data_IF_824842492063
#
_entry.id   IF_824842492063
#
_cell.length_a   1.000
_cell.length_b   1.000
_cell.length_c   1.000
_cell.angle_alpha   90.00
_cell.angle_beta   90.00
_cell.angle_gamma   90.00
#
_symmetry.space_group_name_H-M   'P 1'
#
loop_
_entity.id
_entity.type
_entity.pdbx_description
1 polymer ?
#
# COMPACT_ATOMS: atom_id res chain seq x y z
N UNK A 1 -43.74 32.25 34.20
CA UNK A 1 -43.32 30.75 34.35
C UNK A 1 -42.82 30.45 32.69
N UNK A 2 -41.61 30.80 31.75
CA UNK A 2 -41.62 30.46 30.64
C UNK A 2 -40.68 29.32 30.79
N UNK A 3 -41.09 27.80 30.33
CA UNK A 3 -40.65 27.02 29.88
C UNK A 3 -39.49 26.56 28.52
N UNK A 4 -38.23 27.14 28.46
CA UNK A 4 -37.49 26.93 27.60
C UNK A 4 -36.86 25.86 27.12
N UNK A 5 -37.33 24.92 26.03
CA UNK A 5 -37.58 23.99 25.23
C UNK A 5 -35.95 23.94 24.81
N UNK A 6 -35.39 23.35 24.71
CA UNK A 6 -33.58 22.99 24.77
C UNK A 6 -34.13 21.91 23.87
N UNK A 7 -33.66 22.15 22.30
CA UNK A 7 -33.41 21.16 21.46
C UNK A 7 -32.24 20.82 21.64
N UNK A 8 -32.07 19.45 21.85
CA UNK A 8 -30.62 18.64 21.05
C UNK A 8 -30.78 18.27 20.22
N UNK A 9 -29.89 18.92 19.31
CA UNK A 9 -29.10 18.43 17.73
C UNK A 9 -28.77 17.47 18.33
N UNK A 10 -29.39 15.91 18.06
CA UNK A 10 -28.09 14.44 17.60
C UNK A 10 -27.91 15.09 16.82
N UNK A 11 -25.88 15.10 16.62
CA UNK A 11 -25.37 15.02 15.79
C UNK A 11 -25.07 13.13 14.80
N UNK A 12 -25.84 13.01 13.87
CA UNK A 12 -25.86 11.39 13.79
C UNK A 12 -24.06 11.59 12.84
N UNK A 13 -23.16 10.82 13.49
CA UNK A 13 -22.10 10.29 12.92
C UNK A 13 -21.96 9.38 11.85
N UNK A 14 -22.31 9.75 10.73
CA UNK A 14 -22.34 8.46 9.64
C UNK A 14 -21.16 7.91 9.51
N UNK A 15 -20.63 6.77 9.94
CA UNK A 15 -19.58 5.73 9.65
C UNK A 15 -19.34 5.12 8.73
N UNK A 16 -18.67 5.99 7.74
CA UNK A 16 -18.39 5.84 6.28
C UNK A 16 -17.74 4.19 6.60
N UNK A 17 -18.53 3.21 5.94
CA UNK A 17 -18.20 1.92 5.56
C UNK A 17 -16.92 1.90 4.57
N UNK A 18 -15.66 1.13 5.21
CA UNK A 18 -14.45 0.74 4.17
C UNK A 18 -15.05 -0.28 3.49
N UNK A 19 -14.81 -0.63 2.17
CA UNK A 19 -14.65 -1.69 1.37
C UNK A 19 -13.32 -1.84 0.96
N UNK A 20 -13.09 -3.24 0.31
CA UNK A 20 -12.24 -3.79 0.07
C UNK A 20 -12.25 -3.61 -1.35
N UNK A 21 -11.37 -2.93 -2.08
CA UNK A 21 -11.34 -2.72 -3.30
C UNK A 21 -11.78 -3.71 -4.52
N UNK A 22 -12.08 -3.60 -5.44
CA UNK A 22 -13.11 -4.98 -6.29
C UNK A 22 -11.79 -5.58 -6.81
N UNK A 23 -11.09 -6.46 -6.62
CA UNK A 23 -9.86 -7.27 -6.89
C UNK A 23 -9.84 -8.70 -7.42
N UNK A 24 -9.10 -8.88 -8.34
CA UNK A 24 -8.83 -10.28 -9.63
C UNK A 24 -7.48 -10.59 -9.20
N UNK A 25 -6.91 -11.78 -8.77
CA UNK A 25 -5.57 -12.36 -9.23
C UNK A 25 -5.84 -13.06 -10.51
N UNK A 26 -4.83 -12.50 -11.20
CA UNK A 26 -4.63 -12.28 -12.83
C UNK A 26 -3.23 -13.74 -13.17
N UNK A 27 -2.56 -13.48 -12.24
CA UNK A 27 -1.78 -14.63 -12.66
C UNK A 27 -0.95 -14.79 -11.07
N UNK A 28 -0.54 -15.76 -10.97
CA UNK A 28 0.55 -16.44 -9.77
C UNK A 28 1.67 -17.42 -10.17
N UNK A 29 2.74 -17.38 -9.77
CA UNK A 29 3.86 -18.15 -10.01
C UNK A 29 5.14 -17.83 -8.71
N UNK A 30 5.79 -19.03 -9.06
CA UNK A 30 7.15 -18.62 -8.01
C UNK A 30 8.36 -17.75 -8.64
N UNK A 31 8.97 -17.02 -7.56
CA UNK A 31 9.80 -16.28 -8.00
C UNK A 31 11.10 -17.06 -8.08
N UNK A 32 11.91 -15.98 -8.40
CA UNK A 32 13.23 -16.78 -8.85
C UNK A 32 14.63 -16.94 -7.60
N UNK A 33 13.62 -16.52 -6.07
CA UNK A 33 14.51 -16.69 -4.93
C UNK A 33 13.52 -17.47 -3.98
N UNK A 34 12.35 -17.73 -5.08
CA UNK A 34 11.89 -19.35 -3.85
C UNK A 34 10.51 -18.77 -3.09
N UNK A 35 10.08 -17.26 -3.60
CA UNK A 35 8.75 -16.82 -2.82
C UNK A 35 7.28 -17.34 -3.77
N UNK A 36 6.37 -16.93 -3.38
CA UNK A 36 5.29 -16.85 -3.79
C UNK A 36 5.17 -15.31 -4.31
N UNK A 37 4.46 -15.12 -5.80
CA UNK A 37 4.36 -14.50 -6.60
C UNK A 37 2.64 -13.95 -7.03
N UNK A 38 2.53 -12.96 -7.01
CA UNK A 38 1.20 -12.89 -7.82
C UNK A 38 0.99 -11.11 -8.41
N UNK A 39 0.10 -11.62 -9.57
CA UNK A 39 -0.36 -10.34 -10.11
C UNK A 39 -1.56 -10.25 -9.88
N UNK A 40 -2.17 -9.47 -9.54
CA UNK A 40 -3.66 -8.46 -9.23
C UNK A 40 -4.04 -7.33 -9.65
N UNK A 41 -5.22 -7.33 -10.17
CA UNK A 41 -5.74 -6.16 -10.32
C UNK A 41 -6.92 -5.67 -9.78
N UNK A 42 -7.07 -4.25 -9.70
CA UNK A 42 -7.62 -3.64 -8.68
C UNK A 42 -8.33 -3.16 -9.29
N UNK A 43 -9.94 -3.02 -9.64
CA UNK A 43 -10.77 -1.11 -9.42
C UNK A 43 -10.96 -0.78 -8.70
N UNK A 44 -10.24 0.70 -8.50
CA UNK A 44 -10.44 1.32 -7.31
C UNK A 44 -10.34 3.36 -7.55
N UNK A 45 -11.07 3.76 -7.41
CA UNK A 45 -11.79 5.06 -7.19
C UNK A 45 -11.90 5.38 -9.12
N UNK A 46 -12.31 4.38 -9.63
CA UNK A 46 -12.28 4.94 -10.87
C UNK A 46 -10.57 4.43 -12.00
N UNK A 47 -9.96 4.00 -11.47
CA UNK A 47 -8.67 3.13 -12.16
C UNK A 47 -8.38 2.01 -12.09
N UNK A 48 -7.92 1.68 -13.18
CA UNK A 48 -7.43 -0.13 -13.03
C UNK A 48 -6.08 0.11 -12.06
N UNK A 49 -5.74 -0.60 -12.01
CA UNK A 49 -4.01 -0.70 -10.59
C UNK A 49 -3.87 -2.04 -10.70
N UNK A 50 -2.64 -2.44 -11.16
CA UNK A 50 -2.28 -3.42 -11.05
C UNK A 50 -0.71 -3.82 -10.30
N UNK A 51 -0.60 -4.63 -9.92
CA UNK A 51 0.31 -4.85 -8.76
C UNK A 51 0.96 -6.04 -9.03
N UNK A 52 2.28 -6.37 -9.33
CA UNK A 52 3.03 -7.95 -9.37
C UNK A 52 4.23 -7.84 -8.17
N UNK A 53 4.12 -8.72 -7.59
CA UNK A 53 4.70 -8.66 -6.18
C UNK A 53 5.16 -10.40 -5.77
N UNK A 54 6.13 -10.41 -5.38
CA UNK A 54 6.52 -11.29 -4.24
C UNK A 54 6.03 -11.63 -3.17
N UNK A 55 5.38 -12.35 -2.51
CA UNK A 55 4.65 -12.67 -1.03
C UNK A 55 5.25 -13.55 -0.34
N UNK A 56 6.52 -13.38 0.21
CA UNK A 56 7.38 -13.83 1.20
C UNK A 56 6.47 -14.03 2.94
N UNK A 57 6.25 -15.24 2.83
CA UNK A 57 6.09 -15.76 4.41
C UNK A 57 7.01 -14.79 5.37
N UNK A 58 6.63 -14.41 6.84
CA UNK A 58 7.47 -14.12 7.65
C UNK A 58 7.80 -14.84 8.35
N UNK A 59 7.63 -16.55 8.63
CA UNK A 59 8.12 -17.57 9.23
C UNK A 59 8.54 -16.60 10.92
N UNK A 60 7.92 -16.16 11.60
CA UNK A 60 8.35 -16.28 12.75
C UNK A 60 9.27 -14.42 12.89
N UNK A 61 9.97 -13.70 11.62
CA UNK A 61 10.73 -12.98 12.10
C UNK A 61 10.30 -11.78 12.62
N UNK A 62 11.44 -10.97 12.43
CA UNK A 62 10.69 -9.51 13.26
C UNK A 62 10.58 -8.54 12.14
N UNK A 63 9.59 -7.86 11.09
CA UNK A 63 9.76 -7.24 9.93
C UNK A 63 10.70 -5.76 10.19
N UNK A 64 10.69 -4.88 11.35
CA UNK A 64 11.34 -3.99 11.39
C UNK A 64 13.04 -4.18 11.60
N UNK A 65 13.32 -5.38 11.95
CA UNK A 65 14.63 -5.54 12.13
C UNK A 65 14.89 -6.53 11.47
N UNK A 66 14.44 -7.74 11.26
CA UNK A 66 15.14 -9.37 10.55
C UNK A 66 14.77 -8.50 8.66
N UNK A 67 13.68 -8.66 8.20
CA UNK A 67 13.36 -8.72 7.31
C UNK A 67 12.74 -6.76 6.41
N UNK A 68 12.84 -6.08 7.09
CA UNK A 68 12.72 -4.90 6.50
C UNK A 68 12.69 -3.76 7.58
N UNK A 69 14.17 -3.73 7.26
CA UNK A 69 15.06 -3.04 8.29
C UNK A 69 15.05 -1.42 8.82
N UNK A 70 14.49 -0.42 9.55
CA UNK A 70 14.15 0.59 9.86
C UNK A 70 14.89 1.25 9.30
N UNK A 71 14.32 2.31 8.41
CA UNK A 71 15.10 3.40 7.68
C UNK A 71 16.11 2.81 6.93
N UNK A 72 16.08 1.70 6.26
CA UNK A 72 17.23 1.41 4.93
C UNK A 72 15.47 0.87 3.90
N UNK A 73 16.00 0.97 2.35
CA UNK A 73 15.27 1.05 1.93
C UNK A 73 14.83 -0.64 1.35
N UNK A 74 13.48 -1.53 1.38
CA UNK A 74 13.08 -1.99 1.40
C UNK A 74 11.79 -2.39 -0.12
N UNK A 75 12.58 -3.34 -1.17
CA UNK A 75 11.75 -3.92 -2.29
C UNK A 75 10.52 -4.03 -2.11
N UNK A 76 9.64 -3.71 -0.77
CA UNK A 76 8.28 -3.84 -0.65
C UNK A 76 7.20 -5.62 -1.01
N UNK A 77 8.24 -6.92 -1.29
CA UNK A 77 8.43 -7.81 -1.47
C UNK A 77 9.72 -8.70 -1.20
N UNK A 78 9.43 -9.47 -2.29
CA UNK A 78 10.76 -10.77 -2.24
C UNK A 78 11.08 -10.90 -3.87
N UNK A 79 12.24 -11.59 -3.89
CA UNK A 79 12.87 -11.25 -5.60
C UNK A 79 12.53 -10.34 -6.41
N UNK A 80 12.12 -10.23 -7.50
CA UNK A 80 11.95 -9.36 -8.72
C UNK A 80 11.05 -8.07 -7.86
N UNK A 81 11.38 -6.70 -8.53
CA UNK A 81 11.18 -5.84 -7.91
C UNK A 81 9.13 -5.44 -7.79
N UNK A 82 8.64 -5.11 -6.82
CA UNK A 82 7.29 -5.12 -6.72
C UNK A 82 6.99 -3.84 -7.79
N UNK A 83 6.03 -4.08 -8.67
CA UNK A 83 6.10 -3.28 -10.00
C UNK A 83 4.40 -2.95 -9.84
N UNK A 84 4.45 -1.89 -9.54
CA UNK A 84 2.50 -1.19 -9.89
C UNK A 84 2.38 -0.38 -11.16
N UNK A 85 1.33 -0.52 -12.11
CA UNK A 85 1.31 -0.43 -13.32
C UNK A 85 -0.81 0.23 -13.19
N UNK A 86 -0.64 1.65 -13.45
CA UNK A 86 -2.05 2.68 -13.34
C UNK A 86 -2.00 2.81 -15.08
N UNK A 87 -3.77 3.19 -14.91
CA UNK A 87 -4.18 3.65 -16.31
C UNK A 87 -4.58 4.95 -15.92
N UNK A 88 -4.61 5.83 -14.96
CA UNK A 88 -4.79 6.66 -14.38
C UNK A 88 -3.85 7.79 -13.55
N UNK A 89 -3.82 9.15 -13.68
CA UNK A 89 -2.47 9.65 -12.53
C UNK A 89 -3.12 9.10 -10.81
N UNK A 90 -2.26 8.98 -10.07
CA UNK A 90 -2.95 9.08 -8.83
C UNK A 90 -1.51 9.83 -7.81
N UNK A 91 -2.53 10.40 -6.84
CA UNK A 91 -1.83 11.55 -5.98
C UNK A 91 -1.86 11.19 -4.29
N UNK A 92 -0.43 10.94 -3.85
CA UNK A 92 -0.21 10.60 -2.61
C UNK A 92 -0.19 11.47 -1.69
N UNK A 93 -0.68 12.48 -0.96
CA UNK A 93 -0.13 13.72 -0.50
C UNK A 93 0.25 14.79 -1.99
N UNK A 94 1.58 15.31 -1.43
CA UNK A 94 2.22 15.89 -2.88
C UNK A 94 2.65 14.75 -4.11
N UNK A 95 2.87 13.57 -3.95
CA UNK A 95 3.39 12.97 -4.98
C UNK A 95 2.57 12.85 -6.08
N UNK A 96 2.64 13.41 -7.06
CA UNK A 96 2.15 12.96 -8.66
C UNK A 96 2.76 11.56 -9.15
N UNK A 97 2.14 10.46 -9.89
CA UNK A 97 2.49 9.45 -10.21
C UNK A 97 1.83 9.10 -11.37
N UNK A 98 1.88 10.10 -12.46
CA UNK A 98 1.32 9.57 -14.06
C UNK A 98 0.90 7.92 -14.12
N UNK A 99 0.03 8.26 -15.54
CA UNK A 99 -0.29 6.42 -15.99
C UNK A 99 1.13 6.14 -16.16
N UNK A 100 0.85 4.80 -15.66
CA UNK A 100 2.25 3.88 -15.98
C UNK A 100 2.62 2.84 -15.79
N UNK A 101 3.94 2.71 -15.59
CA UNK A 101 4.54 1.49 -14.59
C UNK A 101 5.93 1.95 -14.33
N UNK A 102 5.80 1.45 -13.21
CA UNK A 102 6.55 1.48 -11.79
C UNK A 102 7.22 0.48 -11.24
N UNK A 103 7.78 0.90 -10.32
CA UNK A 103 8.50 -0.11 -9.09
C UNK A 103 8.24 0.56 -7.62
N UNK A 104 7.74 -0.28 -6.88
CA UNK A 104 7.48 0.37 -5.38
C UNK A 104 8.38 0.03 -4.64
N UNK A 105 9.24 0.85 -3.93
CA UNK A 105 9.64 0.55 -2.79
C UNK A 105 9.35 1.15 -1.39
N UNK A 106 9.88 1.06 0.04
CA UNK A 106 9.66 1.30 0.92
C UNK A 106 10.46 1.68 1.62
N UNK A 107 10.45 2.48 2.44
CA UNK A 107 11.43 2.91 3.80
C UNK A 107 10.41 2.25 5.17
N UNK A 108 11.11 1.59 5.45
CA UNK A 108 10.21 1.13 7.06
C UNK A 108 10.43 1.58 8.29
N UNK A 109 9.83 2.08 9.29
CA UNK A 109 10.14 2.78 9.80
C UNK A 109 9.22 2.46 11.62
N UNK A 110 9.62 2.82 12.73
CA UNK A 110 8.47 2.57 14.29
C UNK A 110 7.36 3.05 13.92
N UNK A 111 6.70 4.20 13.73
CA UNK A 111 6.38 4.80 13.48
C UNK A 111 5.53 5.48 12.51
N UNK A 112 6.08 5.79 10.96
CA UNK A 112 5.96 5.67 9.65
C UNK A 112 6.74 5.30 8.30
N UNK A 113 6.46 5.37 7.69
CA UNK A 113 7.16 4.47 6.56
C UNK A 113 7.11 5.78 5.58
N UNK A 114 8.10 5.39 4.44
CA UNK A 114 8.04 5.94 3.26
C UNK A 114 7.50 5.42 2.17
N UNK A 115 6.54 5.34 1.04
CA UNK A 115 6.75 4.90 -0.16
C UNK A 115 7.70 5.78 -0.66
N UNK A 116 8.17 4.94 -2.01
CA UNK A 116 9.55 5.46 -2.71
C UNK A 116 8.72 4.73 -4.16
N UNK A 117 8.62 6.01 -5.52
CA UNK A 117 7.82 5.22 -6.68
C UNK A 117 9.17 5.50 -7.62
N UNK A 118 9.57 4.38 -7.98
CA UNK A 118 10.74 4.89 -8.72
C UNK A 118 10.49 4.34 -10.56
N UNK A 119 11.04 5.19 -11.50
CA UNK A 119 10.85 5.31 -12.70
C UNK A 119 11.36 3.60 -13.33
N UNK A 120 12.42 3.55 -12.95
CA UNK A 120 13.09 1.95 -12.87
C UNK A 120 12.20 0.52 -12.80
N UNK A 121 11.94 -0.18 -13.52
CA UNK A 121 10.91 -1.30 -14.43
C UNK A 121 12.12 -2.13 -14.48
N UNK A 122 11.32 -3.36 -14.13
CA UNK A 122 12.24 -5.17 -14.51
C UNK A 122 13.27 -5.32 -13.72
N UNK A 123 13.39 -4.70 -13.09
CA UNK A 123 15.18 -5.11 -12.01
C UNK A 123 15.04 -5.88 -10.98
N UNK A 124 15.91 -6.90 -10.84
CA UNK A 124 15.83 -7.56 -8.99
C UNK A 124 15.36 -6.52 -7.99
N UNK A 125 14.75 -7.01 -6.65
CA UNK A 125 13.66 -5.96 -6.07
C UNK A 125 15.05 -5.73 -5.52
N UNK A 126 16.14 -5.88 -5.05
CA UNK A 126 17.37 -5.07 -4.22
C UNK A 126 18.37 -4.16 -5.38
N UNK A 127 17.93 -4.26 -6.42
CA UNK A 127 18.84 -3.18 -7.77
C UNK A 127 17.98 -1.88 -7.42
N UNK A 128 18.21 -0.86 -6.55
CA UNK A 128 17.53 0.02 -6.20
C UNK A 128 18.35 1.07 -6.43
N UNK A 129 18.23 2.48 -7.30
CA UNK A 129 18.89 3.45 -7.59
C UNK A 129 17.77 4.61 -7.04
N UNK A 130 18.86 5.31 -6.89
CA UNK A 130 17.48 6.50 -6.07
C UNK A 130 17.53 7.75 -7.08
N UNK A 131 18.80 7.92 -7.97
CA UNK A 131 18.46 8.92 -8.95
C UNK A 131 17.10 8.64 -10.04
N UNK A 132 16.72 7.27 -9.99
CA UNK A 132 15.80 6.75 -10.19
C UNK A 132 14.33 6.68 -9.45
N UNK A 133 14.32 7.74 -8.98
CA UNK A 133 13.08 7.91 -7.71
C UNK A 133 12.29 8.65 -8.60
N UNK A 134 10.93 8.82 -9.02
CA UNK A 134 9.71 9.61 -9.12
C UNK A 134 9.75 10.43 -8.13
N UNK A 135 9.64 10.26 -7.26
CA UNK A 135 9.24 10.35 -5.38
C UNK A 135 8.78 9.58 -4.24
N UNK A 136 8.53 10.33 -3.07
CA UNK A 136 8.43 9.42 -2.23
C UNK A 136 7.14 10.16 -1.56
N UNK A 137 6.24 9.32 -0.92
CA UNK A 137 4.93 9.83 -0.13
C UNK A 137 5.05 9.52 1.51
N UNK A 138 4.40 9.74 2.10
CA UNK A 138 3.82 9.28 3.81
C UNK A 138 2.92 7.92 4.07
N UNK A 139 3.83 7.08 4.65
CA UNK A 139 2.86 6.20 4.75
C UNK A 139 2.72 5.89 6.58
N UNK A 140 1.44 5.88 6.94
CA UNK A 140 1.09 5.64 8.06
C UNK A 140 0.93 4.49 8.74
N UNK A 141 1.57 4.43 9.91
CA UNK A 141 1.70 2.75 10.47
C UNK A 141 0.74 2.75 11.66
N UNK A 142 0.03 1.47 10.94
CA UNK A 142 -1.31 0.74 12.14
C UNK A 142 -0.82 -0.25 12.54
N UNK A 143 -1.56 -1.04 13.63
CA UNK A 143 -0.84 -2.37 14.02
C UNK A 143 -2.39 -3.43 13.73
N UNK A 144 -2.24 -3.97 12.68
CA UNK A 144 -2.96 -5.00 12.51
C UNK A 144 -4.16 -5.43 13.76
N UNK A 145 -5.55 -6.05 13.88
CA UNK A 145 -5.89 -6.82 15.10
C UNK A 145 -5.78 -8.54 14.64
N UNK A 146 -5.40 -8.89 13.09
CA UNK A 146 -4.51 -9.82 12.97
C UNK A 146 -3.46 -10.05 12.24
N UNK A 147 -2.39 -10.55 12.58
CA UNK A 147 -1.03 -10.63 11.90
C UNK A 147 -1.07 -11.20 10.34
N UNK A 148 -0.63 -10.29 10.12
CA UNK A 148 -0.64 -11.16 8.38
C UNK A 148 0.42 -12.34 7.99
N UNK A 149 0.55 -12.92 7.63
CA UNK A 149 1.31 -13.98 7.43
C UNK A 149 2.70 -14.17 6.15
N UNK A 150 1.97 -13.50 5.25
CA UNK A 150 3.00 -13.46 4.00
C UNK A 150 2.23 -11.29 3.71
N UNK A 151 3.52 -10.70 2.94
CA UNK A 151 3.60 -9.64 2.31
C UNK A 151 1.65 -9.44 1.52
N UNK A 152 0.96 -8.93 1.68
CA UNK A 152 -0.47 -8.25 1.57
C UNK A 152 -0.16 -6.81 1.16
N UNK A 153 -0.31 -6.39 -0.49
CA UNK A 153 -1.02 -5.10 -0.96
C UNK A 153 -2.29 -5.05 -1.32
N UNK A 154 -2.95 -3.98 -0.49
CA UNK A 154 -3.92 -4.16 -1.63
C UNK A 154 -4.53 -2.80 -1.53
N UNK A 155 -5.67 -2.37 -1.83
CA UNK A 155 -6.20 -1.14 -1.71
C UNK A 155 -8.30 -1.46 -1.25
N UNK A 156 -8.26 -0.51 -0.33
CA UNK A 156 -9.96 -0.26 0.28
C UNK A 156 -10.17 1.15 -0.09
N UNK A 157 -11.45 1.72 0.08
CA UNK A 157 -12.40 2.64 -0.55
C UNK A 157 -13.29 2.63 0.50
N UNK A 158 -13.02 4.05 1.34
CA UNK A 158 -14.39 4.53 2.46
C UNK A 158 -14.58 5.84 1.71
N UNK A 159 -15.92 5.58 1.44
CA UNK A 159 -16.64 7.22 1.36
C UNK A 159 -16.03 7.86 0.14
N UNK A 160 -15.72 7.08 -1.20
CA UNK A 160 -15.07 7.44 -2.25
C UNK A 160 -13.82 7.84 -1.73
N UNK A 161 -12.74 7.64 -0.80
CA UNK A 161 -11.64 7.46 -0.49
C UNK A 161 -10.68 6.20 -0.90
N UNK A 162 -9.88 6.05 -2.09
CA UNK A 162 -8.95 5.25 -2.42
C UNK A 162 -7.85 4.98 -0.98
N UNK A 163 -7.39 4.26 -0.81
CA UNK A 163 -6.22 3.75 0.40
C UNK A 163 -5.83 2.53 -0.32
N UNK A 164 -4.13 2.98 -0.14
CA UNK A 164 -3.13 1.56 -0.40
C UNK A 164 -2.49 1.16 0.79
N UNK A 165 -2.77 -0.13 0.96
CA UNK A 165 -2.59 -0.59 2.21
C UNK A 165 -1.20 -1.76 2.07
N UNK A 166 -0.42 -1.90 2.98
CA UNK A 166 0.75 -2.77 3.22
C UNK A 166 1.11 -3.56 4.27
N UNK A 167 0.62 -4.55 3.99
CA UNK A 167 0.53 -5.78 5.31
C UNK A 167 1.28 -6.34 5.38
N UNK A 168 1.91 -6.51 6.68
CA UNK A 168 2.80 -7.93 7.02
C UNK A 168 3.51 -8.03 8.42
N UNK A 169 3.01 -9.03 8.81
CA UNK A 169 3.13 -9.15 10.53
C UNK A 169 2.20 -8.69 11.23
N UNK A 170 2.40 -8.12 12.27
CA UNK A 170 1.24 -6.87 12.86
C UNK A 170 1.11 -5.26 12.47
N UNK A 171 2.03 -5.24 10.80
CA UNK A 171 2.05 -3.93 10.62
C UNK A 171 1.52 -3.95 9.17
N UNK A 172 0.30 -2.48 9.61
CA UNK A 172 -0.08 -1.96 8.45
C UNK A 172 0.52 -0.76 7.90
N UNK A 173 0.97 -0.63 6.77
CA UNK A 173 1.46 1.38 6.22
C UNK A 173 0.30 1.30 5.36
N UNK A 174 0.12 2.41 5.37
CA UNK A 174 -1.46 3.05 4.74
C UNK A 174 -1.29 4.49 3.91
N UNK A 175 -1.34 4.97 3.09
CA UNK A 175 -1.72 5.67 2.37
C UNK A 175 -2.90 6.11 1.69
N UNK A 176 -3.53 7.05 2.08
CA UNK A 176 -4.98 7.85 1.58
C UNK A 176 -4.46 8.41 -0.21
N UNK A 177 -4.98 7.90 -1.22
CA UNK A 177 -4.55 8.36 -2.42
C UNK A 177 -6.06 9.21 -3.28
N UNK A 178 -5.33 10.21 -4.29
CA UNK A 178 -6.87 10.91 -5.55
C UNK A 178 -6.73 9.82 -6.90
N UNK A 179 -7.81 10.11 -7.37
CA UNK A 179 -7.47 9.25 -8.79
C UNK A 179 -6.97 10.71 -9.41
N UNK A 180 -6.76 11.04 -10.52
CA UNK A 180 -7.19 11.56 -11.65
C UNK A 180 -7.22 11.46 -13.30
#
# INVERSE_FOLDING_TARGET
MFVRSMKIAGAVLALAATTAAAQKVVATKMGGGGSPHETVEYSVGGAKITISYGRPFLKARKVLSEVAPAGKIWRTGADEATTLTTDKGLMFGSLMIPAGTYTLYTVPGPTSWKLVVSKQTGQWGTAYSEDKDLGRADLKVETLPKPAEQVTISFTEAGGSPTLNIDWGTTRATSPFMVH
#
